data_IF_905232817533
#
_entry.id   IF_905232817533
#
_cell.length_a   1.000
_cell.length_b   1.000
_cell.length_c   1.000
_cell.angle_alpha   90.00
_cell.angle_beta   90.00
_cell.angle_gamma   90.00
#
_symmetry.space_group_name_H-M   'P 1'
#
loop_
_entity.id
_entity.type
_entity.pdbx_description
1 polymer ?
#
# COMPACT_ATOMS: atom_id res chain seq x y z
N UNK A 1 -7.45 12.56 16.43
CA UNK A 1 -5.94 13.15 16.34
C UNK A 1 -4.67 12.27 17.66
N UNK A 2 -4.14 11.32 17.59
CA UNK A 2 -3.81 10.53 18.92
C UNK A 2 -2.24 11.69 18.86
N UNK A 3 -1.57 11.12 19.99
CA UNK A 3 0.12 11.82 19.47
C UNK A 3 0.76 10.85 19.05
N UNK A 4 2.04 11.19 18.82
CA UNK A 4 2.61 10.09 18.08
C UNK A 4 3.48 9.27 18.87
N UNK A 5 3.23 9.38 19.95
CA UNK A 5 3.90 7.78 20.92
C UNK A 5 2.70 7.11 21.03
N UNK A 6 1.40 8.07 21.69
CA UNK A 6 0.17 6.87 21.32
C UNK A 6 0.05 5.88 20.55
N UNK A 7 0.26 6.48 19.03
CA UNK A 7 0.25 5.99 17.69
C UNK A 7 1.20 4.76 17.49
N UNK A 8 2.53 4.86 18.13
CA UNK A 8 3.98 4.44 18.07
C UNK A 8 3.19 3.04 18.60
N UNK A 9 2.65 3.03 20.10
CA UNK A 9 2.72 2.20 20.85
C UNK A 9 1.42 1.31 20.54
N UNK A 10 0.13 2.00 19.88
CA UNK A 10 -0.67 1.34 18.86
C UNK A 10 -0.41 0.03 17.72
N UNK A 11 1.10 1.02 17.00
CA UNK A 11 1.36 -0.10 15.81
C UNK A 11 2.04 -0.98 16.53
N UNK A 12 2.90 -1.12 17.70
CA UNK A 12 3.76 -2.07 17.85
C UNK A 12 2.44 -3.12 18.83
N UNK A 13 1.50 -2.58 19.64
CA UNK A 13 0.65 -3.87 19.68
C UNK A 13 -0.28 -4.68 18.75
N UNK A 14 -0.42 -3.71 17.76
CA UNK A 14 -1.01 -4.51 16.32
C UNK A 14 -0.19 -5.76 15.47
N UNK A 15 1.29 -5.01 16.13
CA UNK A 15 2.08 -5.98 14.63
C UNK A 15 1.84 -7.36 15.82
N UNK A 16 2.01 -7.21 17.18
CA UNK A 16 2.27 -7.94 18.17
C UNK A 16 1.18 -9.23 17.91
N UNK A 17 -0.27 -8.12 17.97
CA UNK A 17 -1.54 -9.21 17.92
C UNK A 17 -1.68 -10.14 16.49
N UNK A 18 -0.82 -9.62 15.75
CA UNK A 18 -1.04 -9.83 13.90
C UNK A 18 0.21 -11.12 14.00
N UNK A 19 0.90 -11.34 14.94
CA UNK A 19 1.85 -12.37 14.83
C UNK A 19 2.98 -12.08 13.55
N UNK A 20 3.24 -10.95 13.03
CA UNK A 20 3.84 -10.65 11.33
C UNK A 20 3.08 -11.31 10.48
N UNK A 21 1.86 -11.65 10.49
CA UNK A 21 0.81 -12.16 9.38
C UNK A 21 0.27 -11.04 9.24
N UNK A 22 0.37 -10.88 7.52
CA UNK A 22 -0.56 -9.88 6.88
C UNK A 22 -1.93 -9.87 6.90
N UNK A 23 -2.32 -11.10 6.80
CA UNK A 23 -4.11 -11.16 7.19
C UNK A 23 -4.72 -10.57 8.42
N UNK A 24 -3.85 -11.22 9.22
CA UNK A 24 -4.52 -10.61 10.81
C UNK A 24 -4.21 -9.00 10.95
N UNK A 25 -3.20 -8.67 10.71
CA UNK A 25 -2.64 -7.57 10.59
C UNK A 25 -3.83 -6.41 10.13
N UNK A 26 -4.28 -7.04 8.59
CA UNK A 26 -4.89 -6.46 7.61
C UNK A 26 -6.80 -6.38 8.20
N UNK A 27 -7.17 -7.38 9.38
CA UNK A 27 -8.44 -7.44 9.35
C UNK A 27 -8.00 -6.62 10.93
N UNK A 28 -7.47 -6.69 11.59
CA UNK A 28 -7.10 -5.83 12.71
C UNK A 28 -7.61 -3.71 12.69
N UNK A 29 -6.51 -3.83 10.92
CA UNK A 29 -6.81 -2.27 10.29
C UNK A 29 -8.41 -2.17 10.10
N UNK A 30 -9.37 -3.16 9.52
CA UNK A 30 -10.57 -2.86 9.18
C UNK A 30 -11.12 -2.49 10.53
N UNK A 31 -10.97 -3.36 11.82
CA UNK A 31 -11.48 -2.60 12.47
C UNK A 31 -11.28 -1.34 13.42
N UNK A 32 -10.22 -0.92 13.17
CA UNK A 32 -9.97 0.83 13.44
C UNK A 32 -10.83 1.33 13.25
N UNK A 33 -10.95 2.83 13.99
CA UNK A 33 -11.09 3.73 13.76
C UNK A 33 -10.66 4.28 12.88
N UNK A 34 -11.49 5.18 11.55
CA UNK A 34 -11.27 5.16 10.46
C UNK A 34 -10.26 6.82 10.81
N UNK A 35 -10.01 7.07 11.43
CA UNK A 35 -9.03 8.21 11.54
C UNK A 35 -7.70 7.68 12.30
N UNK A 36 -7.80 6.91 12.71
CA UNK A 36 -6.44 6.08 13.62
C UNK A 36 -5.97 5.24 12.13
N UNK A 37 -6.85 4.29 11.87
CA UNK A 37 -6.07 4.10 10.47
C UNK A 37 -5.40 4.75 9.47
N UNK A 38 -6.57 5.93 9.61
CA UNK A 38 -5.77 6.82 7.99
C UNK A 38 -4.23 7.30 9.03
N UNK A 39 -4.07 7.56 10.42
CA UNK A 39 -2.53 8.22 11.00
C UNK A 39 -1.81 6.93 10.72
N UNK A 40 -2.64 5.81 10.68
CA UNK A 40 -1.26 4.93 10.83
C UNK A 40 -0.36 4.33 9.53
N UNK A 41 -1.59 3.99 8.51
CA UNK A 41 -1.18 3.98 7.10
C UNK A 41 -0.17 4.87 6.60
N UNK A 42 -0.82 5.69 7.02
CA UNK A 42 0.77 6.60 6.39
C UNK A 42 1.61 7.36 7.26
N UNK A 43 1.72 6.72 8.15
CA UNK A 43 2.90 6.96 9.26
C UNK A 43 4.30 6.46 8.92
N UNK A 44 5.38 6.14 9.60
CA UNK A 44 6.09 5.47 9.47
C UNK A 44 6.34 3.98 10.52
N UNK A 45 5.61 3.71 11.08
CA UNK A 45 5.53 2.30 11.74
C UNK A 45 5.01 1.24 10.87
N UNK A 46 4.31 1.41 9.71
CA UNK A 46 4.02 0.60 9.19
C UNK A 46 5.12 1.01 7.86
N UNK A 47 5.25 -0.48 6.76
CA UNK A 47 5.56 -0.51 5.43
C UNK A 47 5.04 -0.06 4.45
N UNK A 48 5.16 -0.55 3.52
CA UNK A 48 4.50 0.08 2.57
C UNK A 48 3.93 -1.38 1.43
N UNK A 49 4.43 -2.42 1.85
CA UNK A 49 4.03 -3.48 1.88
C UNK A 49 2.98 -3.95 2.47
N UNK A 50 2.95 -3.73 3.96
CA UNK A 50 1.76 -3.96 4.86
C UNK A 50 0.56 -3.44 4.32
N UNK A 51 0.99 -1.67 4.13
CA UNK A 51 -0.29 -1.04 3.59
C UNK A 51 -1.07 -1.48 2.03
N UNK A 52 -0.02 -2.11 1.16
CA UNK A 52 -0.56 -2.56 0.07
C UNK A 52 -1.38 -3.77 0.07
N UNK A 53 -0.78 -5.07 1.12
CA UNK A 53 -2.12 -5.89 1.62
C UNK A 53 -2.81 -5.66 2.04
N UNK A 54 -2.75 -4.58 2.95
CA UNK A 54 -3.92 -3.78 3.34
C UNK A 54 -5.45 -3.63 2.36
N UNK A 55 -4.71 -2.78 1.35
CA UNK A 55 -5.60 -2.37 0.37
C UNK A 55 -6.19 -3.44 -0.68
N UNK A 56 -5.11 -4.11 -1.16
CA UNK A 56 -5.53 -4.86 -2.13
C UNK A 56 -5.91 -6.34 -1.92
N UNK A 57 -5.28 -7.02 -0.78
CA UNK A 57 -5.39 -8.64 -0.04
C UNK A 57 -5.01 -9.14 -0.91
N UNK A 58 -3.52 -8.51 -2.09
CA UNK A 58 -2.97 -9.28 -3.05
C UNK A 58 -2.07 -9.78 -1.92
N UNK A 59 -1.03 -11.16 -2.76
CA UNK A 59 0.57 -11.67 -2.50
C UNK A 59 1.23 -11.06 -4.03
N UNK A 60 2.04 -10.50 -4.12
CA UNK A 60 2.63 -9.96 -5.25
C UNK A 60 4.23 -11.44 -5.46
N UNK A 61 4.55 -10.34 -6.35
CA UNK A 61 5.85 -11.33 -6.39
C UNK A 61 6.70 -11.10 -5.60
N UNK A 62 8.36 -11.50 -5.49
CA UNK A 62 8.72 -11.24 -4.40
C UNK A 62 9.82 -10.55 -4.84
N UNK A 63 10.11 -9.47 -5.82
CA UNK A 63 10.48 -8.50 -6.38
C UNK A 63 9.71 -7.39 -6.14
N UNK A 64 8.22 -7.23 -6.16
CA UNK A 64 7.01 -6.49 -5.21
C UNK A 64 7.10 -6.28 -3.69
N UNK A 65 7.79 -7.37 -3.29
CA UNK A 65 7.50 -8.07 -2.01
C UNK A 65 8.46 -6.67 -1.14
N UNK A 66 10.38 -7.39 -1.73
CA UNK A 66 11.11 -6.72 -1.11
C UNK A 66 11.24 -4.88 -1.30
N UNK A 67 10.67 -4.51 -2.31
CA UNK A 67 10.81 -3.42 -2.74
C UNK A 67 9.66 -2.97 -1.70
N UNK A 68 8.20 -2.92 -1.32
CA UNK A 68 7.62 -2.35 -0.61
C UNK A 68 7.90 -2.40 0.81
N UNK A 69 8.29 -3.65 1.32
CA UNK A 69 9.06 -3.73 2.74
C UNK A 69 10.51 -2.84 3.29
N UNK A 70 11.03 -2.68 2.12
CA UNK A 70 12.01 -1.54 2.53
C UNK A 70 11.81 0.10 2.60
N UNK A 71 10.32 0.49 2.29
CA UNK A 71 9.78 1.81 1.92
C UNK A 71 8.77 1.65 3.69
N UNK A 72 8.93 3.15 4.05
CA UNK A 72 7.43 3.12 5.39
C UNK A 72 6.54 3.78 4.21
N UNK A 73 5.39 3.19 5.16
CA UNK A 73 4.08 3.38 4.53
C UNK A 73 3.67 4.61 4.43
N UNK A 74 4.07 5.91 5.06
CA UNK A 74 4.29 7.92 4.64
C UNK A 74 4.76 7.59 3.57
N UNK A 75 5.31 6.80 2.60
CA UNK A 75 6.04 7.32 1.27
C UNK A 75 4.52 6.80 0.20
N UNK A 76 3.70 6.19 0.82
CA UNK A 76 2.65 5.78 -0.21
C UNK A 76 1.86 6.85 -0.74
N UNK A 77 1.69 7.78 0.06
CA UNK A 77 1.52 9.22 -0.15
C UNK A 77 1.95 10.13 -1.62
N UNK A 78 3.18 9.94 -1.77
CA UNK A 78 3.66 10.49 -2.80
C UNK A 78 4.03 9.48 -4.02
N UNK A 79 3.10 8.25 -3.51
CA UNK A 79 3.54 7.49 -4.91
C UNK A 79 4.91 6.62 -4.73
N UNK A 80 4.90 5.47 -4.54
CA UNK A 80 6.13 4.42 -4.81
C UNK A 80 5.78 3.61 -6.23
N UNK A 81 7.04 3.05 -6.30
CA UNK A 81 7.23 1.95 -7.39
C UNK A 81 6.99 0.67 -7.09
N UNK A 82 5.42 0.52 -7.56
CA UNK A 82 4.96 -1.01 -7.21
C UNK A 82 6.20 -1.92 -8.64
N UNK A 83 5.92 -1.93 -9.80
CA UNK A 83 5.92 -2.81 -10.43
C UNK A 83 6.92 -2.46 -11.78
N UNK A 84 7.42 -3.07 -12.54
CA UNK A 84 7.95 -2.49 -13.99
C UNK A 84 7.56 -3.49 -14.58
N UNK A 85 6.84 -3.35 -15.67
CA UNK A 85 6.45 -4.61 -16.93
C UNK A 85 6.72 -3.47 -18.30
N UNK A 86 7.95 -4.05 -18.63
CA UNK A 86 8.57 -3.73 -20.26
C UNK A 86 8.88 -2.22 -20.13
N UNK A 87 8.24 -1.08 -20.85
CA UNK A 87 7.98 -0.15 -21.04
C UNK A 87 7.19 1.17 -20.36
N UNK A 88 6.50 0.22 -19.00
CA UNK A 88 5.42 0.80 -18.12
C UNK A 88 6.00 0.42 -16.56
N UNK A 89 5.64 1.54 -16.11
CA UNK A 89 5.26 1.69 -14.69
C UNK A 89 4.74 1.54 -14.05
N UNK A 90 4.23 0.81 -13.03
CA UNK A 90 3.24 1.03 -11.88
C UNK A 90 3.30 1.53 -10.68
N UNK A 91 2.72 2.51 -10.58
CA UNK A 91 3.07 3.45 -9.15
C UNK A 91 1.94 3.26 -8.16
N UNK A 92 1.72 2.91 -7.02
CA UNK A 92 1.00 2.47 -6.09
C UNK A 92 1.49 3.85 -5.06
N UNK A 93 -0.04 4.54 -4.95
CA UNK A 93 -0.49 5.51 -3.74
C UNK A 93 -1.81 5.60 -3.16
N UNK A 94 -1.30 6.26 -2.24
CA UNK A 94 -3.10 6.27 -1.56
C UNK A 94 -3.31 7.60 -1.00
N UNK A 95 -4.50 7.92 -1.04
CA UNK A 95 -4.97 9.17 -0.28
C UNK A 95 -6.18 8.97 0.31
N UNK A 96 -6.26 9.85 1.33
CA UNK A 96 -7.47 9.51 1.86
C UNK A 96 -8.39 8.39 2.28
N UNK A 97 -7.33 7.11 2.14
CA UNK A 97 -7.84 6.29 2.74
C UNK A 97 -7.96 5.06 1.57
N UNK A 98 -8.13 5.94 0.23
CA UNK A 98 -8.50 5.59 -1.16
C UNK A 98 -7.26 5.19 -1.67
N UNK A 99 -6.94 3.27 -2.35
CA UNK A 99 -5.72 3.21 -3.09
C UNK A 99 -6.00 3.91 -4.03
N UNK A 100 -4.54 3.65 -5.07
CA UNK A 100 -4.93 3.86 -6.89
C UNK A 100 -3.64 3.53 -7.08
N UNK A 101 -3.74 2.87 -8.41
CA UNK A 101 -2.50 2.49 -9.05
C UNK A 101 -2.59 3.41 -10.63
N UNK A 102 -1.32 4.00 -10.56
CA UNK A 102 -0.81 5.20 -11.66
C UNK A 102 -0.08 4.15 -12.94
N UNK A 103 -0.38 3.45 -14.16
CA UNK A 103 0.63 3.13 -15.29
C UNK A 103 0.75 4.94 -15.25
N UNK A 104 2.32 4.60 -15.80
CA UNK A 104 2.76 5.38 -16.92
C UNK A 104 4.27 5.05 -17.03
N UNK A 105 4.69 5.71 -18.75
CA UNK A 105 5.69 5.21 -19.48
C UNK A 105 6.85 6.11 -19.28
N UNK A 106 6.67 6.72 -17.86
CA UNK A 106 7.68 7.75 -17.32
C UNK A 106 7.85 9.24 -17.65
N UNK A 107 7.24 9.49 -18.72
CA UNK A 107 6.80 10.70 -19.27
C UNK A 107 4.84 11.31 -18.99
N UNK A 108 4.24 10.22 -18.72
CA UNK A 108 2.90 10.79 -18.96
C UNK A 108 2.41 9.59 -18.16
N UNK A 109 1.12 9.73 -17.43
CA UNK A 109 0.42 8.94 -16.59
C UNK A 109 -0.93 8.52 -17.61
N UNK A 110 -0.84 7.41 -18.43
CA UNK A 110 -1.17 6.73 -19.18
C UNK A 110 -2.56 5.92 -18.91
N UNK A 111 -2.77 5.79 -17.47
CA UNK A 111 -3.93 4.84 -16.93
C UNK A 111 -3.70 5.10 -15.61
N UNK A 112 -5.65 5.79 -14.86
CA UNK A 112 -5.40 5.48 -13.19
C UNK A 112 -6.80 4.04 -12.96
N UNK A 113 -6.45 3.69 -12.44
CA UNK A 113 -7.24 2.70 -11.58
C UNK A 113 -7.41 3.07 -9.97
N UNK A 114 -8.63 2.84 -9.30
CA UNK A 114 -8.90 3.56 -8.07
C UNK A 114 -9.51 2.15 -7.09
N UNK A 115 -9.72 1.71 -5.90
CA UNK A 115 -9.97 1.11 -4.83
C UNK A 115 -9.33 -0.30 -4.79
N UNK A 116 -9.59 -1.42 -4.19
CA UNK A 116 -9.24 -2.45 -3.71
C UNK A 116 -8.91 -2.96 -4.70
N UNK A 117 -9.20 -3.12 -6.21
CA UNK A 117 -9.41 -4.17 -7.45
C UNK A 117 -7.93 -3.25 -8.02
N UNK A 118 -7.39 -1.90 -8.07
CA UNK A 118 -6.54 -0.97 -8.49
C UNK A 118 -4.90 -1.81 -9.36
N UNK A 119 -4.65 -2.95 -8.34
CA UNK A 119 -3.20 -3.25 -8.44
C UNK A 119 -3.80 -4.33 -9.82
N UNK A 120 -4.88 -5.17 -9.33
CA UNK A 120 -4.66 -6.52 -10.72
C UNK A 120 -5.18 -5.61 -11.77
N UNK A 121 -6.08 -4.40 -12.04
CA UNK A 121 -6.43 -3.52 -12.93
C UNK A 121 -5.62 -3.43 -13.59
N UNK A 122 -4.63 -2.52 -12.84
CA UNK A 122 -3.53 -1.94 -13.58
C UNK A 122 -2.76 -2.70 -14.07
N UNK A 123 -2.07 -4.22 -13.47
CA UNK A 123 -1.51 -5.12 -14.40
C UNK A 123 -1.64 -6.01 -14.97
N UNK A 124 -3.03 -6.20 -14.88
CA UNK A 124 -4.15 -6.40 -16.41
C UNK A 124 -4.10 -5.40 -17.56
N UNK A 125 -4.12 -4.78 -17.33
CA UNK A 125 -4.64 -3.32 -18.51
C UNK A 125 -2.70 -3.25 -18.86
N UNK A 126 -1.60 -3.37 -18.61
CA UNK A 126 -0.51 -3.29 -18.55
C UNK A 126 0.20 -4.46 -19.25
N UNK A 127 -0.71 -5.61 -19.02
CA UNK A 127 -0.08 -6.65 -20.06
C UNK A 127 -0.71 -6.98 -21.37
N UNK A 128 -1.88 -5.48 -21.20
CA UNK A 128 -2.39 -6.05 -22.97
C UNK A 128 -2.08 -4.88 -23.50
N UNK A 129 -1.02 -4.00 -23.36
CA UNK A 129 -0.32 -3.06 -23.96
C UNK A 129 1.49 -3.49 -24.32
N UNK A 130 1.38 -4.74 -23.44
CA UNK A 130 3.20 -5.27 -23.85
C UNK A 130 2.46 -6.19 -25.52
#
# INVERSE_FOLDING_TARGET
MMDYYELAQLADKILEIADDELPALADILDELDPEVREELIFSDFLNAYQVFYYFFREEPDILLDERLSLLPASAVRKGVLAEERDLLELIFIAQDDVPEMLVTDGEEILQRFAGPRAYREAVQWADEQA
#
